data_IF_008665192771
#
_entry.id   IF_008665192771
#
_cell.length_a   1.000
_cell.length_b   1.000
_cell.length_c   1.000
_cell.angle_alpha   90.00
_cell.angle_beta   90.00
_cell.angle_gamma   90.00
#
_symmetry.space_group_name_H-M   'P 1'
#
loop_
_entity.id
_entity.type
_entity.pdbx_description
1 polymer ?
#
# COMPACT_ATOMS: atom_id res chain seq x y z
N UNK A 1 10.24 4.61 -6.76
CA UNK A 1 9.36 5.26 -8.37
C UNK A 1 8.08 4.15 -8.44
N UNK A 2 6.80 4.71 -9.25
CA UNK A 2 5.68 3.66 -9.32
C UNK A 2 6.06 3.06 -11.13
N UNK A 3 5.91 2.07 -10.58
CA UNK A 3 6.45 1.14 -12.09
C UNK A 3 4.89 0.62 -12.56
N UNK A 4 4.64 0.90 -14.07
CA UNK A 4 3.43 0.62 -14.87
C UNK A 4 3.20 -0.48 -15.89
N UNK A 5 2.87 -1.39 -15.80
CA UNK A 5 2.83 -2.72 -16.62
C UNK A 5 1.18 -2.28 -17.23
N UNK A 6 0.88 -2.82 -18.69
CA UNK A 6 0.41 -2.84 -18.96
C UNK A 6 0.04 -4.21 -20.20
N UNK A 7 -1.40 -4.94 -19.58
CA UNK A 7 -1.52 -6.51 -20.53
C UNK A 7 -2.97 -6.17 -21.60
N UNK A 8 -2.33 -7.18 -22.00
CA UNK A 8 -2.68 -7.49 -23.82
C UNK A 8 -3.35 -8.63 -23.63
N UNK A 9 -4.92 -8.99 -23.22
CA UNK A 9 -5.22 -10.21 -23.64
C UNK A 9 -6.24 -10.72 -24.87
N UNK A 10 -5.34 -11.29 -25.59
CA UNK A 10 -5.61 -11.26 -26.98
C UNK A 10 -5.30 -12.74 -27.46
N UNK A 11 -6.51 -13.93 -27.82
CA UNK A 11 -6.72 -15.10 -29.00
C UNK A 11 -5.81 -16.15 -27.65
N UNK A 12 -6.13 -16.37 -26.73
CA UNK A 12 -5.41 -17.08 -25.24
C UNK A 12 -4.15 -16.60 -25.21
N UNK A 13 -3.27 -15.35 -25.38
CA UNK A 13 -2.21 -15.12 -25.31
C UNK A 13 -2.49 -13.93 -24.33
N UNK A 14 -1.17 -13.62 -23.51
CA UNK A 14 -1.26 -12.67 -22.56
C UNK A 14 -0.08 -12.33 -22.61
N UNK A 15 -0.37 -10.83 -23.28
CA UNK A 15 1.16 -10.06 -23.29
C UNK A 15 1.21 -8.72 -22.25
N UNK A 16 2.94 -8.49 -21.55
CA UNK A 16 2.52 -7.70 -20.61
C UNK A 16 4.01 -6.41 -20.71
N UNK A 17 3.66 -5.69 -21.08
CA UNK A 17 4.50 -4.36 -21.57
C UNK A 17 4.82 -4.04 -20.06
N UNK A 18 6.26 -3.52 -19.82
CA UNK A 18 7.05 -2.97 -18.57
C UNK A 18 8.26 -2.22 -18.53
N UNK A 19 8.66 -1.79 -17.85
CA UNK A 19 10.07 -0.84 -18.18
C UNK A 19 11.07 -2.24 -17.67
N UNK A 20 10.68 -2.74 -16.15
CA UNK A 20 12.13 -3.55 -15.36
C UNK A 20 10.92 -4.99 -15.02
N UNK A 21 11.80 -5.51 -14.19
CA UNK A 21 11.59 -6.70 -13.96
C UNK A 21 10.71 -7.03 -12.17
N UNK A 22 9.13 -7.08 -12.11
CA UNK A 22 8.53 -7.14 -10.86
C UNK A 22 8.54 -8.13 -10.43
N UNK A 23 9.09 -7.95 -8.91
CA UNK A 23 9.09 -9.40 -7.90
C UNK A 23 7.66 -10.13 -7.96
N UNK A 24 6.03 -9.60 -8.68
CA UNK A 24 5.02 -10.53 -8.68
C UNK A 24 5.75 -11.20 -9.69
N UNK A 25 6.05 -10.73 -11.12
CA UNK A 25 6.21 -11.83 -12.42
C UNK A 25 7.17 -12.77 -11.91
N UNK A 26 8.01 -12.63 -11.07
CA UNK A 26 9.59 -13.53 -10.40
C UNK A 26 8.72 -14.61 -9.82
N UNK A 27 7.41 -13.92 -8.63
CA UNK A 27 7.33 -15.23 -7.35
C UNK A 27 5.83 -15.87 -8.27
N UNK A 28 5.34 -15.46 -9.04
CA UNK A 28 4.30 -15.99 -10.07
C UNK A 28 5.27 -17.22 -10.72
N UNK A 29 6.38 -16.90 -11.62
CA UNK A 29 7.30 -17.68 -12.12
C UNK A 29 7.58 -18.80 -10.60
N UNK A 30 8.40 -18.29 -9.74
CA UNK A 30 7.99 -19.72 -8.81
C UNK A 30 7.11 -20.60 -8.62
N UNK A 31 6.15 -19.85 -8.48
CA UNK A 31 4.75 -20.64 -8.09
C UNK A 31 4.29 -21.83 -8.75
N UNK A 32 4.41 -21.01 -10.29
CA UNK A 32 3.65 -22.19 -11.29
C UNK A 32 4.75 -23.38 -11.42
N UNK A 33 6.11 -22.99 -11.50
CA UNK A 33 7.25 -24.16 -11.43
C UNK A 33 7.07 -25.28 -10.05
N UNK A 34 6.69 -24.69 -9.05
CA UNK A 34 6.33 -25.80 -7.64
C UNK A 34 4.62 -26.48 -8.41
N UNK A 35 4.04 -25.69 -8.77
CA UNK A 35 2.43 -26.22 -8.34
C UNK A 35 1.87 -26.31 -9.72
N UNK A 36 2.16 -27.75 -10.31
CA UNK A 36 1.41 -28.17 -11.23
C UNK A 36 -0.37 -27.96 -11.32
N UNK A 37 -0.64 -27.15 -12.50
CA UNK A 37 -1.91 -26.71 -12.62
C UNK A 37 -2.25 -25.12 -11.70
N UNK A 38 -0.89 -24.99 -11.45
CA UNK A 38 -1.26 -23.50 -10.61
C UNK A 38 -2.00 -22.23 -11.77
N UNK A 39 -1.10 -22.53 -13.14
CA UNK A 39 -1.84 -21.51 -13.98
C UNK A 39 -2.16 -22.22 -15.29
N UNK A 40 -3.25 -22.11 -16.13
CA UNK A 40 -3.93 -23.32 -16.92
C UNK A 40 -3.82 -22.94 -18.12
N UNK A 41 -4.19 -21.63 -18.04
CA UNK A 41 -4.52 -20.21 -19.84
C UNK A 41 -3.56 -19.08 -19.07
N UNK A 42 -4.06 -18.15 -20.39
CA UNK A 42 -3.55 -16.94 -20.45
C UNK A 42 -4.34 -15.67 -18.94
N UNK A 43 -5.67 -16.04 -19.20
CA UNK A 43 -6.68 -15.28 -18.03
C UNK A 43 -6.12 -16.08 -16.84
N UNK A 44 -5.80 -17.34 -16.28
CA UNK A 44 -5.34 -17.35 -14.84
C UNK A 44 -3.89 -16.93 -14.52
N UNK A 45 -2.79 -16.90 -15.57
CA UNK A 45 -1.85 -15.79 -15.39
C UNK A 45 -2.20 -14.30 -15.43
N UNK A 46 -3.37 -13.83 -15.80
CA UNK A 46 -3.14 -12.44 -15.37
C UNK A 46 -3.75 -12.29 -14.02
N UNK A 47 -4.99 -13.39 -13.77
CA UNK A 47 -5.57 -13.10 -12.63
C UNK A 47 -4.48 -13.68 -11.13
N UNK A 48 -3.36 -14.33 -11.61
CA UNK A 48 -2.55 -14.55 -10.54
C UNK A 48 -1.78 -13.40 -10.13
N UNK A 49 -1.95 -12.64 -11.31
CA UNK A 49 -0.29 -11.27 -11.17
C UNK A 49 -1.42 -10.46 -10.48
N UNK A 50 -2.65 -10.21 -10.47
CA UNK A 50 -3.52 -9.28 -9.81
C UNK A 50 -3.66 -9.37 -8.50
N UNK A 51 -3.68 -11.08 -8.26
CA UNK A 51 -3.55 -11.45 -7.08
C UNK A 51 -2.31 -11.64 -5.99
N UNK A 52 -1.65 -11.81 -6.87
CA UNK A 52 0.18 -11.37 -5.83
C UNK A 52 0.46 -9.99 -5.96
N UNK A 53 0.08 -9.06 -6.71
CA UNK A 53 -0.16 -7.92 -6.48
C UNK A 53 -0.70 -7.45 -5.46
N UNK A 54 -1.63 -7.81 -5.12
CA UNK A 54 -2.76 -7.22 -4.03
C UNK A 54 -2.07 -7.69 -2.59
N UNK A 55 -1.44 -9.33 -2.80
CA UNK A 55 -0.43 -9.62 -1.58
C UNK A 55 0.36 -8.90 -1.42
N UNK A 56 0.91 -8.57 -2.05
CA UNK A 56 2.35 -7.83 -2.21
C UNK A 56 1.71 -6.38 -1.38
N UNK A 57 0.76 -5.67 -2.01
CA UNK A 57 0.07 -4.29 -1.42
C UNK A 57 -0.28 -4.62 0.13
N UNK A 58 -0.44 -6.15 0.61
CA UNK A 58 -1.01 -6.37 2.05
C UNK A 58 0.27 -6.02 2.92
N UNK A 59 1.63 -6.60 2.41
CA UNK A 59 2.73 -6.50 2.96
C UNK A 59 3.29 -5.15 3.24
N UNK A 60 3.33 -4.70 2.03
CA UNK A 60 3.88 -3.19 2.13
C UNK A 60 3.26 -2.46 3.63
N UNK A 61 1.13 -2.79 3.43
CA UNK A 61 0.62 -1.99 5.04
C UNK A 61 1.26 -2.82 5.87
N UNK A 62 1.19 -3.81 6.17
CA UNK A 62 2.02 -4.50 6.93
C UNK A 62 3.53 -3.77 7.60
N UNK A 63 4.32 -3.34 6.89
CA UNK A 63 5.43 -2.34 6.79
C UNK A 63 5.22 -1.02 7.47
N UNK A 64 3.97 -0.77 7.10
CA UNK A 64 3.57 0.85 7.57
C UNK A 64 3.28 0.98 8.88
N UNK A 65 2.49 -0.58 9.11
CA UNK A 65 1.82 -0.68 10.72
C UNK A 65 3.20 -0.32 11.60
N UNK A 66 4.51 -1.19 11.04
CA UNK A 66 5.45 -1.60 12.13
C UNK A 66 5.85 -0.39 12.84
N UNK A 67 5.93 0.80 11.41
CA UNK A 67 6.95 2.48 11.41
C UNK A 67 5.71 3.01 11.94
N UNK A 68 4.42 3.04 12.23
CA UNK A 68 3.35 3.76 12.77
C UNK A 68 3.45 3.60 14.28
N UNK A 69 3.97 2.79 14.67
CA UNK A 69 3.91 1.97 15.90
C UNK A 69 5.51 2.41 16.40
N UNK A 70 6.08 2.67 15.74
CA UNK A 70 7.58 3.39 16.12
C UNK A 70 7.11 4.89 16.06
N UNK A 71 6.71 5.21 15.12
CA UNK A 71 6.29 6.94 15.48
C UNK A 71 5.33 6.96 16.57
N UNK A 72 4.45 6.59 16.94
CA UNK A 72 3.70 6.14 18.09
C UNK A 72 4.30 6.44 19.49
N UNK A 73 5.47 5.34 19.13
CA UNK A 73 5.98 5.43 20.37
C UNK A 73 6.67 6.60 20.93
N UNK A 74 7.74 7.41 19.85
CA UNK A 74 8.64 8.56 19.67
C UNK A 74 7.28 9.72 20.22
N UNK A 75 6.63 9.84 19.37
CA UNK A 75 5.41 10.92 20.37
C UNK A 75 4.70 11.17 21.40
N UNK A 76 4.37 10.08 21.77
CA UNK A 76 3.51 9.56 22.67
C UNK A 76 4.94 9.20 23.96
N UNK A 77 5.72 9.00 23.94
CA UNK A 77 6.42 9.67 24.86
C UNK A 77 7.51 10.72 25.69
N UNK A 78 7.95 10.29 26.67
CA UNK A 78 7.98 11.73 27.81
C UNK A 78 9.00 12.64 27.23
N UNK A 79 10.55 11.60 26.11
CA UNK A 79 11.68 12.57 25.86
C UNK A 79 11.56 13.38 24.23
N UNK A 80 9.93 13.96 23.62
CA UNK A 80 10.32 14.11 23.02
C UNK A 80 10.89 15.36 22.03
N UNK A 81 12.32 15.76 21.85
CA UNK A 81 12.98 16.81 21.12
C UNK A 81 12.68 17.33 19.87
N UNK A 82 12.78 18.69 19.55
CA UNK A 82 12.55 19.29 18.17
C UNK A 82 12.53 18.29 16.68
N UNK A 83 14.12 17.85 17.27
CA UNK A 83 14.99 16.83 16.31
C UNK A 83 14.54 15.63 15.90
N UNK A 84 13.73 15.09 17.28
CA UNK A 84 12.89 13.83 17.09
C UNK A 84 11.97 14.30 16.43
N UNK A 85 10.83 15.44 16.60
CA UNK A 85 9.88 15.76 15.84
C UNK A 85 10.11 15.93 14.63
N UNK A 86 11.02 16.64 14.05
CA UNK A 86 11.23 16.67 12.35
C UNK A 86 11.80 15.67 11.86
N UNK A 87 12.43 14.83 12.52
CA UNK A 87 12.68 13.25 11.97
C UNK A 87 10.78 12.40 11.79
N UNK A 88 10.32 12.24 12.93
CA UNK A 88 9.06 11.82 12.44
C UNK A 88 8.09 12.39 11.69
N UNK A 89 8.11 14.10 11.59
CA UNK A 89 7.33 14.04 10.22
C UNK A 89 7.68 13.89 9.58
N UNK A 90 9.14 14.18 8.63
CA UNK A 90 9.66 13.53 7.81
C UNK A 90 8.98 11.85 7.32
N UNK A 91 9.45 11.19 8.47
CA UNK A 91 9.02 9.74 8.09
C UNK A 91 7.31 9.92 8.14
N UNK A 92 6.70 10.18 8.35
CA UNK A 92 5.18 10.82 8.14
C UNK A 92 4.34 10.62 6.91
N UNK A 93 5.40 11.87 5.77
CA UNK A 93 5.30 12.58 4.81
C UNK A 93 5.45 11.21 3.80
N UNK A 94 6.66 10.43 4.54
CA UNK A 94 6.78 9.26 3.20
C UNK A 94 5.99 8.33 3.93
N UNK A 95 5.70 7.85 4.39
CA UNK A 95 4.29 6.47 4.92
C UNK A 95 3.22 6.66 4.06
N UNK A 96 2.72 8.21 4.26
CA UNK A 96 1.39 8.98 3.33
C UNK A 96 1.71 8.98 2.52
N UNK A 97 2.65 9.52 1.54
CA UNK A 97 3.23 8.82 0.07
C UNK A 97 2.84 7.32 -0.50
N UNK A 98 3.32 6.86 0.18
CA UNK A 98 3.31 5.40 -0.13
C UNK A 98 1.99 4.83 0.26
N UNK A 99 1.15 5.30 1.31
CA UNK A 99 -0.08 4.70 1.30
C UNK A 99 -1.14 4.93 0.38
N UNK A 100 -0.69 6.67 0.04
CA UNK A 100 -1.84 6.50 -1.37
C UNK A 100 -1.47 6.24 -2.93
N UNK A 101 0.05 5.69 -2.63
CA UNK A 101 0.43 4.87 -3.68
C UNK A 101 -0.30 3.59 -3.78
N UNK A 102 -0.66 2.72 -2.81
CA UNK A 102 -0.90 1.71 -2.89
C UNK A 102 -2.65 1.48 -2.65
N UNK A 103 -3.28 2.41 -2.24
CA UNK A 103 -4.04 2.46 -2.45
C UNK A 103 -4.79 2.79 -4.23
N UNK A 104 -4.01 3.76 -4.61
CA UNK A 104 -4.38 3.50 -6.19
C UNK A 104 -3.89 2.75 -6.99
N UNK A 105 -2.96 1.97 -6.65
CA UNK A 105 -2.58 0.93 -6.92
C UNK A 105 -3.90 -0.46 -7.31
N UNK A 106 -4.85 -0.53 -5.52
CA UNK A 106 -5.36 -1.31 -5.28
C UNK A 106 -6.93 -0.88 -6.60
N UNK A 107 -6.85 0.17 -6.16
CA UNK A 107 -8.24 0.72 -6.94
C UNK A 107 -8.15 0.38 -8.52
N UNK A 108 -7.13 0.87 -8.94
CA UNK A 108 -6.66 -0.24 -10.19
C UNK A 108 -6.55 -1.82 -11.14
N UNK A 109 -5.76 -2.10 -9.67
CA UNK A 109 -6.41 -3.98 -9.75
C UNK A 109 -7.85 -4.14 -9.84
N UNK A 110 -8.77 -3.74 -8.77
CA UNK A 110 -10.27 -3.40 -8.66
C UNK A 110 -10.77 -3.52 -10.32
N UNK A 111 -10.65 -2.33 -10.85
CA UNK A 111 -10.77 -1.99 -12.12
C UNK A 111 -10.38 -2.85 -13.20
N UNK A 112 -9.44 -3.36 -13.10
CA UNK A 112 -8.99 -4.57 -14.38
C UNK A 112 -9.78 -5.99 -13.95
N UNK A 113 -9.81 -6.39 -12.67
CA UNK A 113 -10.77 -7.64 -12.29
C UNK A 113 -11.84 -7.39 -12.45
N UNK A 114 -12.73 -6.02 -11.87
CA UNK A 114 -14.29 -5.68 -12.39
C UNK A 114 -14.60 -5.85 -14.00
N UNK A 115 -13.12 -5.11 -15.17
CA UNK A 115 -13.67 -5.34 -15.93
C UNK A 115 -13.67 -6.93 -16.64
N UNK A 116 -12.68 -7.40 -15.83
CA UNK A 116 -12.54 -9.30 -16.91
C UNK A 116 -13.62 -9.52 -16.75
N UNK A 117 -14.38 -9.29 -15.52
CA UNK A 117 -15.83 -10.46 -15.21
C UNK A 117 -17.20 -9.77 -16.21
N UNK A 118 -16.83 -8.16 -16.02
CA UNK A 118 -17.80 -7.92 -16.63
C UNK A 118 -18.31 -8.64 -18.29
N UNK A 119 -17.15 -8.53 -18.89
CA UNK A 119 -17.08 -9.15 -20.07
C UNK A 119 -17.30 -10.14 -20.17
N UNK A 120 -17.43 -10.64 -19.28
CA UNK A 120 -17.37 -12.73 -19.59
C UNK A 120 -16.35 -13.23 -20.12
N UNK A 121 -15.60 -12.60 -20.20
CA UNK A 121 -14.01 -13.11 -20.58
C UNK A 121 -13.42 -14.59 -19.72
N UNK A 122 -14.03 -14.64 -18.56
CA UNK A 122 -13.80 -15.45 -17.06
C UNK A 122 -14.67 -16.70 -17.29
N UNK A 123 -13.94 -17.98 -17.13
CA UNK A 123 -14.84 -19.09 -16.15
C UNK A 123 -15.72 -19.04 -14.85
N UNK A 124 -16.44 -19.97 -14.85
CA UNK A 124 -16.56 -19.97 -13.29
C UNK A 124 -15.65 -19.41 -12.60
N UNK A 125 -15.11 -21.03 -12.14
CA UNK A 125 -13.62 -21.16 -11.38
C UNK A 125 -13.03 -19.77 -11.42
N UNK A 126 -12.96 -18.87 -12.27
CA UNK A 126 -12.07 -17.89 -12.65
C UNK A 126 -12.79 -16.33 -11.97
N UNK A 127 -14.07 -16.14 -12.91
CA UNK A 127 -14.52 -15.48 -11.53
C UNK A 127 -14.97 -15.93 -10.02
N UNK A 128 -14.80 -16.63 -9.34
CA UNK A 128 -14.75 -16.92 -8.14
C UNK A 128 -13.32 -16.44 -7.45
N UNK A 129 -12.22 -16.75 -7.94
CA UNK A 129 -11.15 -16.21 -7.99
C UNK A 129 -10.95 -14.70 -8.31
N UNK A 130 -11.53 -13.86 -9.38
CA UNK A 130 -12.05 -12.59 -9.30
C UNK A 130 -12.66 -11.85 -8.35
N UNK A 131 -13.71 -12.42 -7.79
CA UNK A 131 -14.53 -11.88 -6.49
C UNK A 131 -13.87 -12.49 -5.23
N UNK A 132 -12.86 -13.05 -5.43
CA UNK A 132 -11.82 -13.08 -4.13
C UNK A 132 -10.96 -11.72 -3.97
N UNK A 133 -10.30 -11.91 -4.93
CA UNK A 133 -9.07 -10.80 -5.75
C UNK A 133 -10.53 -9.27 -4.99
N UNK A 134 -11.42 -9.14 -5.23
CA UNK A 134 -12.05 -8.13 -4.95
C UNK A 134 -12.67 -8.02 -3.40
N UNK A 135 -12.66 -9.17 -2.84
CA UNK A 135 -12.89 -8.76 -1.70
C UNK A 135 -11.58 -8.51 -0.55
N UNK A 136 -10.25 -8.99 -1.34
CA UNK A 136 -8.99 -9.07 -0.32
C UNK A 136 -8.60 -7.18 -0.67
N UNK A 137 -9.23 -6.64 -1.73
CA UNK A 137 -8.80 -5.42 -2.12
C UNK A 137 -9.78 -4.55 -1.40
N UNK A 138 -11.26 -4.50 -0.72
CA UNK A 138 -12.24 -4.13 0.28
C UNK A 138 -11.49 -3.87 1.31
N UNK A 139 -11.17 -5.17 1.94
CA UNK A 139 -10.23 -5.63 3.31
C UNK A 139 -9.28 -4.41 3.19
N UNK A 140 -7.91 -4.59 2.17
CA UNK A 140 -7.02 -3.24 2.06
C UNK A 140 -7.49 -1.85 2.01
N UNK A 141 -8.58 -1.61 1.21
CA UNK A 141 -9.02 -0.39 1.40
C UNK A 141 -9.08 0.35 2.67
N UNK A 142 -9.68 -0.80 3.40
CA UNK A 142 -10.21 0.14 4.57
C UNK A 142 -8.64 -0.10 5.61
N UNK A 143 -7.71 -0.33 5.52
CA UNK A 143 -6.24 -0.72 6.30
C UNK A 143 -6.17 0.89 5.69
N UNK A 144 -5.86 0.99 4.30
CA UNK A 144 -5.15 2.19 3.95
C UNK A 144 -6.10 3.64 4.67
N UNK A 145 -7.48 3.52 4.82
CA UNK A 145 -8.10 4.07 5.63
C UNK A 145 -7.50 4.99 7.02
N UNK A 146 -7.27 3.03 7.49
CA UNK A 146 -6.83 3.35 9.21
C UNK A 146 -5.62 3.84 8.94
N UNK A 147 -4.36 3.16 8.25
CA UNK A 147 -2.86 3.93 7.82
C UNK A 147 -3.26 5.74 7.79
N UNK A 148 -4.10 6.10 7.01
CA UNK A 148 -4.08 7.47 6.93
C UNK A 148 -4.46 8.61 8.22
N UNK A 149 -5.58 8.00 8.70
CA UNK A 149 -6.39 8.51 10.06
C UNK A 149 -5.17 8.66 11.47
N UNK A 150 -4.20 7.53 11.12
CA UNK A 150 -3.42 7.40 12.29
C UNK A 150 -1.80 7.99 11.73
N UNK A 151 -1.56 7.94 10.59
CA UNK A 151 -0.96 9.36 10.31
C UNK A 151 -1.48 10.45 10.64
N UNK A 152 -2.56 11.36 10.41
CA UNK A 152 -3.10 12.56 10.47
C UNK A 152 -2.66 12.67 11.72
N UNK A 153 -3.60 11.83 13.00
CA UNK A 153 -3.51 11.85 14.49
C UNK A 153 -2.18 11.83 14.52
N UNK A 154 -0.62 11.26 14.39
CA UNK A 154 0.41 11.55 14.70
C UNK A 154 0.99 12.79 14.38
N UNK A 155 0.84 13.31 12.89
CA UNK A 155 1.10 14.51 12.41
C UNK A 155 0.35 15.54 13.47
N UNK A 156 -0.85 15.43 13.65
CA UNK A 156 -1.43 16.29 14.59
C UNK A 156 -0.60 16.65 15.76
N UNK A 157 -0.19 15.49 16.72
CA UNK A 157 0.31 15.30 17.86
C UNK A 157 1.56 16.13 17.95
N UNK A 158 2.78 16.02 16.80
CA UNK A 158 3.93 15.86 16.54
C UNK A 158 4.03 17.84 16.54
N UNK A 159 2.66 18.09 15.42
CA UNK A 159 3.01 19.44 15.80
C UNK A 159 2.51 19.94 16.67
N UNK A 160 1.16 19.95 17.41
CA UNK A 160 0.85 20.39 18.68
C UNK A 160 2.25 20.38 19.74
N UNK A 161 3.13 19.03 19.97
CA UNK A 161 4.56 19.47 20.59
C UNK A 161 5.13 20.74 20.31
N UNK A 162 5.39 20.91 19.02
CA UNK A 162 6.30 21.79 18.53
C UNK A 162 5.85 23.29 18.95
N UNK A 163 4.54 23.64 19.31
CA UNK A 163 4.14 24.35 19.18
C UNK A 163 4.08 25.22 20.81
N UNK A 164 4.11 23.43 21.66
CA UNK A 164 3.72 23.88 23.15
C UNK A 164 5.52 24.19 23.46
N UNK A 165 6.66 23.38 22.80
CA UNK A 165 7.72 24.03 23.11
C UNK A 165 8.40 25.20 22.59
N UNK A 166 7.80 26.10 21.83
CA UNK A 166 7.76 26.94 21.20
C UNK A 166 7.25 28.26 21.99
N UNK A 167 6.07 28.07 22.62
CA UNK A 167 5.74 28.57 23.40
C UNK A 167 6.30 28.79 25.20
N UNK A 168 6.98 27.92 25.26
CA UNK A 168 7.57 27.53 26.45
C UNK A 168 9.03 28.44 26.69
N UNK A 169 9.68 28.70 25.46
CA UNK A 169 11.01 29.24 24.81
C UNK A 169 10.25 30.93 25.30
N UNK A 170 9.26 30.94 24.34
CA UNK A 170 8.82 32.27 24.17
C UNK A 170 8.76 33.14 25.56
N UNK A 171 8.10 32.28 26.94
CA UNK A 171 7.62 32.55 27.80
C UNK A 171 8.72 33.02 29.10
N UNK A 172 10.21 31.90 28.82
CA UNK A 172 11.01 32.23 29.51
C UNK A 172 11.93 33.25 29.14
N UNK A 173 11.96 33.64 27.62
CA UNK A 173 12.39 34.95 27.22
C UNK A 173 11.89 35.93 27.32
N UNK A 174 9.98 36.10 27.58
CA UNK A 174 9.24 37.11 28.42
C UNK A 174 9.81 37.50 29.69
N UNK A 175 9.80 36.48 30.65
CA UNK A 175 9.84 36.77 32.15
C UNK A 175 11.49 37.09 32.50
N UNK A 176 12.56 37.07 31.51
CA UNK A 176 13.93 37.58 32.15
C UNK A 176 13.81 38.62 31.23
N UNK A 177 13.17 39.74 30.29
CA UNK A 177 13.64 40.91 30.07
C UNK A 177 12.48 42.09 30.84
#
# INVERSE_FOLDING_TARGET
DTMRVAFILKSGMLFSIRRDELAQFRLLRLRARRQPYYVRDAKDVLLQLLDIDVEYSADIIEGIYDRLDTFSKQVLGSEMSDDTAGIVLSGIAVEEDLNGRIRRNLMDTRRAVSFLMRVKLLNEQQNDEGRQILRDIDSLDGHTGFVFDKLNFLMDATVGFININQNRIIKIFSVAS
#
